data_IF_171774363706
#
_entry.id   IF_171774363706
#
_cell.length_a   1.000
_cell.length_b   1.000
_cell.length_c   1.000
_cell.angle_alpha   90.00
_cell.angle_beta   90.00
_cell.angle_gamma   90.00
#
_symmetry.space_group_name_H-M   'P 1'
#
loop_
_entity.id
_entity.type
_entity.pdbx_description
1 polymer ?
#
# COMPACT_ATOMS: atom_id res chain seq x y z
N UNK A 1 90.07 -2.67 33.08
CA UNK A 1 89.30 -2.89 31.75
C UNK A 1 87.96 -3.24 31.89
N UNK A 2 87.06 -2.02 30.97
CA UNK A 2 85.92 -1.62 31.13
C UNK A 2 84.89 -2.61 30.11
N UNK A 3 83.90 -3.68 30.75
CA UNK A 3 83.46 -4.72 29.88
C UNK A 3 81.99 -3.40 28.82
N UNK A 4 81.48 -3.37 28.39
CA UNK A 4 80.29 -2.47 27.14
C UNK A 4 78.64 -3.49 27.57
N UNK A 5 77.74 -3.26 28.30
CA UNK A 5 76.67 -3.09 28.08
C UNK A 5 76.17 -3.04 27.17
N UNK A 6 75.66 -4.48 26.26
CA UNK A 6 74.49 -4.31 24.75
C UNK A 6 73.08 -4.27 25.68
N UNK A 7 72.80 -3.02 25.59
CA UNK A 7 71.48 -2.94 25.58
C UNK A 7 70.41 -3.45 24.38
N UNK A 8 69.66 -4.46 24.30
CA UNK A 8 69.33 -5.33 23.27
C UNK A 8 67.74 -4.40 23.82
N UNK A 9 67.11 -3.70 22.63
CA UNK A 9 66.01 -2.74 22.51
C UNK A 9 64.77 -3.38 21.45
N UNK A 10 63.70 -4.12 22.51
CA UNK A 10 62.77 -4.81 22.03
C UNK A 10 61.28 -4.15 20.88
N UNK A 11 61.69 -4.10 20.11
CA UNK A 11 60.75 -3.32 19.09
C UNK A 11 59.48 -4.37 19.57
N UNK A 12 58.60 -4.07 20.03
CA UNK A 12 57.30 -4.94 20.17
C UNK A 12 56.32 -4.11 19.10
N UNK A 13 56.41 -4.88 17.95
CA UNK A 13 55.50 -4.67 16.92
C UNK A 13 53.84 -5.03 17.07
N UNK A 14 53.58 -3.81 17.44
CA UNK A 14 51.81 -4.33 17.30
C UNK A 14 51.24 -4.53 16.10
N UNK A 15 50.79 -5.65 15.51
CA UNK A 15 49.93 -5.13 14.41
C UNK A 15 48.57 -4.51 14.80
N UNK A 16 48.42 -3.03 14.48
CA UNK A 16 47.65 -2.64 13.89
C UNK A 16 46.44 -3.18 12.85
N UNK A 17 45.45 -4.12 13.18
CA UNK A 17 44.32 -4.47 12.36
C UNK A 17 43.54 -3.47 12.04
N UNK A 18 43.87 -2.67 10.86
CA UNK A 18 42.78 -2.03 10.42
C UNK A 18 41.81 -2.92 10.02
N UNK A 19 40.38 -2.87 10.35
CA UNK A 19 39.12 -3.71 9.93
C UNK A 19 38.84 -2.21 8.76
N UNK A 20 39.32 -2.84 7.68
CA UNK A 20 38.33 -2.30 6.42
C UNK A 20 37.03 -2.45 6.80
N UNK A 21 36.42 -2.04 7.53
CA UNK A 21 34.78 -1.81 7.24
C UNK A 21 34.63 -1.40 6.04
N UNK A 22 34.30 -2.39 5.32
CA UNK A 22 34.16 -3.08 3.96
C UNK A 22 32.16 -2.44 3.64
N UNK A 23 31.77 -1.21 3.86
CA UNK A 23 30.38 -0.42 3.74
C UNK A 23 30.25 -1.27 1.94
N UNK A 24 28.84 -1.15 2.03
CA UNK A 24 28.45 -1.84 0.75
C UNK A 24 29.05 -0.59 -0.53
N UNK A 25 28.84 -0.62 -1.46
CA UNK A 25 29.50 -0.33 -2.67
C UNK A 25 28.49 1.10 -2.78
N UNK A 26 29.03 2.15 -3.48
CA UNK A 26 28.39 3.46 -3.72
C UNK A 26 26.93 3.22 -3.97
N UNK A 27 26.61 2.56 -4.87
CA UNK A 27 25.52 2.00 -5.44
C UNK A 27 24.33 1.11 -4.95
N UNK A 28 24.72 0.39 -3.88
CA UNK A 28 24.43 -1.00 -2.95
C UNK A 28 23.41 0.11 -1.71
N UNK A 29 22.00 -0.49 -1.51
CA UNK A 29 21.84 -0.65 -0.18
C UNK A 29 22.08 -1.94 1.00
N UNK A 30 22.48 -1.61 1.68
CA UNK A 30 22.40 -2.82 2.99
C UNK A 30 21.86 -2.97 4.14
N UNK A 31 20.60 -3.97 3.83
CA UNK A 31 20.22 -4.27 5.36
C UNK A 31 20.54 -5.71 6.28
N UNK A 32 21.31 -5.24 7.71
CA UNK A 32 21.52 -6.26 8.36
C UNK A 32 20.43 -6.34 9.47
N UNK A 33 20.30 -7.53 9.81
CA UNK A 33 19.52 -7.66 11.28
C UNK A 33 19.87 -8.79 12.12
N UNK A 34 19.09 -8.65 13.13
CA UNK A 34 19.03 -9.62 14.13
C UNK A 34 17.97 -9.56 15.17
N UNK A 35 17.58 -10.71 15.09
CA UNK A 35 15.85 -11.12 15.57
C UNK A 35 15.61 -11.86 16.24
N UNK A 36 15.87 -12.11 17.80
CA UNK A 36 16.14 -12.55 18.76
C UNK A 36 15.11 -13.76 18.83
N UNK A 37 15.02 -15.14 19.29
CA UNK A 37 14.43 -16.10 19.55
C UNK A 37 13.92 -16.85 17.84
N UNK A 38 14.36 -16.18 16.62
CA UNK A 38 13.88 -16.97 15.55
C UNK A 38 15.14 -17.41 15.20
N UNK A 39 15.45 -18.79 14.92
CA UNK A 39 16.40 -19.72 14.74
C UNK A 39 16.52 -20.08 13.04
N UNK A 40 15.35 -19.93 12.34
CA UNK A 40 15.47 -19.99 10.56
C UNK A 40 13.79 -19.33 10.38
N UNK A 41 14.03 -18.84 9.33
CA UNK A 41 12.61 -18.01 8.60
C UNK A 41 12.55 -17.40 7.63
N UNK A 42 11.74 -17.24 6.47
CA UNK A 42 11.56 -16.54 5.07
C UNK A 42 11.11 -15.05 5.51
N UNK A 43 12.27 -13.90 5.26
CA UNK A 43 11.01 -12.19 5.14
C UNK A 43 11.19 -12.34 3.53
N UNK A 44 10.12 -11.54 3.71
CA UNK A 44 9.90 -10.95 2.46
C UNK A 44 10.28 -9.49 2.42
N UNK A 45 10.73 -9.10 1.07
CA UNK A 45 11.32 -8.10 1.36
C UNK A 45 10.53 -6.91 -0.30
N UNK A 46 10.30 -6.53 0.01
CA UNK A 46 10.08 -5.06 -1.31
C UNK A 46 9.53 -3.98 -1.22
N UNK A 47 9.37 -2.69 -2.68
CA UNK A 47 9.48 -1.83 -2.23
C UNK A 47 7.73 -1.62 -2.13
N UNK A 48 6.62 -0.70 -1.30
CA UNK A 48 5.13 -0.70 -1.57
C UNK A 48 4.86 0.64 -2.68
N UNK A 49 5.91 1.09 -2.88
CA UNK A 49 5.44 2.26 -3.39
C UNK A 49 6.22 2.51 -5.05
N UNK A 50 6.88 1.25 -5.03
CA UNK A 50 7.57 0.93 -6.65
C UNK A 50 6.28 -0.43 -7.31
N UNK A 51 5.55 -0.67 -6.45
CA UNK A 51 4.63 -1.64 -7.10
C UNK A 51 3.58 -1.14 -7.98
N UNK A 52 4.16 -0.76 -9.57
CA UNK A 52 3.47 -1.69 -10.64
C UNK A 52 3.06 -2.86 -10.23
N UNK A 53 1.68 -3.05 -10.36
CA UNK A 53 1.19 -4.50 -10.30
C UNK A 53 1.61 -5.58 -11.12
N UNK A 54 2.44 -5.22 -11.89
CA UNK A 54 3.39 -5.81 -13.31
C UNK A 54 5.02 -5.87 -12.94
N UNK A 55 5.67 -5.15 -12.09
CA UNK A 55 6.71 -5.50 -11.39
C UNK A 55 7.56 -5.57 -10.10
N UNK A 56 6.73 -5.18 -9.06
CA UNK A 56 6.88 -5.40 -7.79
C UNK A 56 8.34 -6.53 -7.58
N UNK A 57 9.40 -6.42 -7.57
CA UNK A 57 10.24 -7.52 -7.56
C UNK A 57 10.24 -7.92 -5.40
N UNK A 58 9.63 -9.00 -5.40
CA UNK A 58 9.54 -8.99 -4.51
C UNK A 58 10.65 -10.03 -4.03
N UNK A 59 11.94 -9.92 -3.02
CA UNK A 59 12.90 -10.84 -2.82
C UNK A 59 12.69 -11.92 -0.93
N UNK A 60 13.44 -12.95 -1.19
CA UNK A 60 13.25 -13.14 -0.16
C UNK A 60 14.55 -13.44 0.86
N UNK A 61 14.78 -12.50 1.87
CA UNK A 61 16.06 -13.08 2.69
C UNK A 61 15.57 -13.82 3.80
N UNK A 62 16.54 -14.98 3.64
CA UNK A 62 16.57 -16.09 4.75
C UNK A 62 17.39 -15.62 6.31
N UNK A 63 17.04 -16.18 7.13
CA UNK A 63 17.16 -15.68 8.38
C UNK A 63 17.75 -17.13 8.87
N UNK A 64 18.73 -17.27 9.32
CA UNK A 64 19.49 -18.11 9.89
C UNK A 64 20.31 -18.15 11.34
N UNK A 65 20.05 -18.39 12.32
CA UNK A 65 20.42 -18.22 13.82
C UNK A 65 20.14 -17.13 14.14
N UNK A 66 18.97 -16.55 13.60
CA UNK A 66 18.02 -15.30 14.48
C UNK A 66 19.26 -13.99 13.06
N UNK A 67 19.91 -14.25 11.91
CA UNK A 67 20.87 -13.54 11.52
C UNK A 67 20.06 -13.42 10.04
N UNK A 68 20.20 -12.04 9.48
CA UNK A 68 19.84 -11.69 8.23
C UNK A 68 20.91 -10.92 7.82
N UNK A 69 21.47 -10.52 6.37
CA UNK A 69 22.06 -9.71 5.20
C UNK A 69 21.01 -9.93 4.41
N UNK A 70 20.86 -8.46 3.62
CA UNK A 70 20.01 -8.18 1.89
C UNK A 70 20.94 -7.05 1.66
N UNK A 71 21.20 -7.26 0.73
CA UNK A 71 22.23 -6.55 0.04
C UNK A 71 21.09 -5.79 -1.56
N UNK A 72 20.52 -4.43 -1.91
CA UNK A 72 20.24 -4.10 -2.85
C UNK A 72 20.38 -3.08 -4.17
N UNK A 73 20.99 -3.19 -5.23
CA UNK A 73 21.52 -2.14 -5.38
C UNK A 73 20.19 -0.64 -5.69
N UNK A 74 20.68 0.23 -5.61
CA UNK A 74 19.56 1.49 -5.16
C UNK A 74 20.35 2.75 -6.24
N UNK A 75 19.73 3.73 -6.69
CA UNK A 75 19.97 4.36 -7.17
C UNK A 75 19.73 6.06 -6.77
N UNK A 76 19.16 5.75 -5.60
CA UNK A 76 18.72 7.08 -4.47
C UNK A 76 18.00 6.06 -3.21
N UNK A 77 17.79 6.87 -2.06
CA UNK A 77 16.76 6.60 -1.28
C UNK A 77 15.41 5.81 -1.69
N UNK A 78 15.63 4.84 -1.00
CA UNK A 78 13.79 4.00 -1.46
C UNK A 78 13.49 3.27 -0.03
N UNK A 79 11.86 3.29 -0.17
CA UNK A 79 10.95 3.04 1.29
C UNK A 79 10.70 1.41 0.65
N UNK A 80 11.14 0.17 1.91
CA UNK A 80 11.13 -0.87 1.46
C UNK A 80 10.38 -1.27 2.87
N UNK A 81 9.82 -2.32 2.79
CA UNK A 81 9.28 -3.33 3.90
C UNK A 81 9.37 -4.17 3.91
N UNK A 82 9.46 -5.08 4.78
CA UNK A 82 10.06 -6.55 5.59
C UNK A 82 8.74 -7.12 5.96
N UNK A 83 8.24 -7.94 5.23
CA UNK A 83 7.09 -8.68 5.82
C UNK A 83 6.94 -10.31 5.53
N UNK A 84 6.79 -10.59 7.47
CA UNK A 84 7.16 -11.85 8.41
C UNK A 84 6.06 -12.89 8.07
N UNK A 85 6.62 -13.43 8.64
CA UNK A 85 5.75 -15.15 8.45
C UNK A 85 3.94 -14.52 9.33
N UNK A 86 3.69 -13.80 9.60
CA UNK A 86 2.78 -13.38 10.46
C UNK A 86 2.24 -12.89 9.88
N UNK A 87 2.57 -12.10 8.91
CA UNK A 87 1.60 -10.82 7.93
C UNK A 87 2.11 -9.67 8.56
N UNK A 88 2.34 -9.49 9.60
CA UNK A 88 3.24 -8.28 9.96
C UNK A 88 4.54 -7.66 9.38
N UNK A 89 4.66 -6.25 9.47
CA UNK A 89 5.86 -5.74 8.46
C UNK A 89 6.80 -4.77 9.41
N UNK A 90 8.05 -4.51 8.57
CA UNK A 90 8.34 -3.33 8.94
C UNK A 90 8.74 -2.47 8.01
N UNK A 91 8.39 -1.25 8.13
CA UNK A 91 8.75 -0.61 6.63
C UNK A 91 10.06 0.78 7.06
N UNK A 92 11.22 0.71 6.14
CA UNK A 92 12.60 1.03 6.19
C UNK A 92 12.56 2.30 5.17
N UNK A 93 13.67 2.83 5.28
CA UNK A 93 14.41 3.49 4.20
C UNK A 93 15.82 2.65 4.16
N UNK A 94 15.99 2.46 2.69
CA UNK A 94 17.41 2.28 2.33
C UNK A 94 18.08 2.97 1.60
N UNK A 95 19.38 3.44 1.64
CA UNK A 95 20.20 4.47 0.80
C UNK A 95 21.20 3.81 0.20
N UNK A 96 22.00 4.29 -1.10
CA UNK A 96 22.90 3.92 -1.42
C UNK A 96 24.18 3.98 -0.87
N UNK A 97 25.27 3.41 -0.11
CA UNK A 97 26.27 3.45 0.38
C UNK A 97 26.08 3.50 2.00
N UNK A 98 24.49 2.85 2.39
CA UNK A 98 24.80 2.48 3.50
C UNK A 98 23.78 1.46 3.98
N UNK A 99 24.51 1.32 5.80
CA UNK A 99 23.77 -0.07 6.44
C UNK A 99 22.86 0.19 7.20
N UNK A 100 21.35 -0.40 6.93
CA UNK A 100 20.35 -0.18 7.88
C UNK A 100 21.11 -1.30 8.53
N UNK A 101 20.75 -1.26 10.04
CA UNK A 101 20.50 -2.01 11.13
C UNK A 101 19.31 -2.11 11.89
N UNK A 102 18.66 -3.66 11.66
CA UNK A 102 17.72 -4.22 12.21
C UNK A 102 17.86 -4.94 13.58
N UNK A 103 17.46 -5.03 14.90
CA UNK A 103 17.23 -5.35 16.07
C UNK A 103 15.64 -5.56 16.06
N UNK A 104 15.43 -6.72 17.26
CA UNK A 104 13.81 -6.98 17.41
C UNK A 104 14.28 -8.06 17.91
N UNK A 105 12.73 -8.77 18.54
CA UNK A 105 12.42 -10.08 19.33
C UNK A 105 11.87 -10.90 18.20
N UNK A 106 11.45 -11.90 18.00
CA UNK A 106 10.46 -12.67 16.76
C UNK A 106 8.84 -12.72 17.88
N UNK A 107 9.16 -12.39 19.19
CA UNK A 107 7.47 -12.54 19.65
C UNK A 107 7.54 -11.28 20.12
N UNK A 108 8.09 -10.08 19.65
CA UNK A 108 7.62 -8.89 19.48
C UNK A 108 8.02 -7.41 18.50
N UNK A 109 7.86 -8.11 17.59
CA UNK A 109 8.00 -7.76 15.98
C UNK A 109 7.47 -6.01 15.84
N UNK A 110 6.49 -5.84 16.78
CA UNK A 110 6.47 -4.26 16.48
C UNK A 110 7.46 -3.72 17.86
N UNK A 111 8.51 -4.05 18.19
CA UNK A 111 9.11 -3.39 19.12
C UNK A 111 10.67 -2.95 18.08
N UNK A 112 10.46 -3.45 17.16
CA UNK A 112 11.73 -4.02 16.00
C UNK A 112 12.34 -2.17 15.91
N UNK A 113 13.63 -2.04 16.05
CA UNK A 113 14.53 -0.62 15.91
C UNK A 113 15.57 -0.75 14.63
N UNK A 114 15.15 0.01 14.04
CA UNK A 114 16.33 0.54 13.03
C UNK A 114 16.75 1.60 13.36
N UNK A 115 18.27 1.56 12.73
CA UNK A 115 19.13 2.20 12.64
C UNK A 115 20.12 2.68 11.27
N UNK A 116 21.33 3.50 11.14
CA UNK A 116 21.84 3.47 10.19
C UNK A 116 22.00 5.02 9.15
N UNK A 117 20.17 5.59 9.19
CA UNK A 117 20.40 6.29 8.89
C UNK A 117 18.77 7.63 9.60
N UNK A 118 19.12 8.46 9.30
CA UNK A 118 18.37 9.66 10.32
C UNK A 118 16.73 9.04 10.04
N UNK A 119 16.37 8.79 8.87
CA UNK A 119 14.77 8.55 8.65
C UNK A 119 14.30 7.37 9.48
N UNK A 120 15.32 6.35 9.66
CA UNK A 120 14.79 5.18 10.45
C UNK A 120 14.93 5.12 12.40
N UNK A 121 16.29 6.34 12.33
CA UNK A 121 15.74 6.47 13.76
C UNK A 121 14.56 7.12 13.88
N UNK A 122 14.09 7.88 13.24
CA UNK A 122 12.72 8.80 13.20
C UNK A 122 11.49 7.45 13.35
N UNK A 123 11.74 6.60 12.39
CA UNK A 123 10.97 5.22 12.26
C UNK A 123 11.32 5.00 13.64
N UNK A 124 12.31 4.28 14.39
CA UNK A 124 11.86 3.95 15.23
C UNK A 124 11.54 4.73 16.72
N UNK A 125 11.59 6.03 16.39
CA UNK A 125 11.04 6.45 17.53
C UNK A 125 8.91 6.51 17.67
N UNK A 126 9.21 7.18 16.53
CA UNK A 126 7.57 7.07 16.01
C UNK A 126 7.25 5.66 16.29
N UNK A 127 7.23 4.34 15.65
CA UNK A 127 6.94 2.72 16.21
C UNK A 127 6.47 2.81 17.93
N UNK A 128 7.66 2.99 18.49
CA UNK A 128 7.77 2.64 20.11
C UNK A 128 6.60 3.76 20.86
N UNK A 129 6.67 5.21 20.38
CA UNK A 129 5.15 5.61 20.49
C UNK A 129 4.19 4.89 20.25
N UNK A 130 4.04 4.69 18.91
CA UNK A 130 2.40 3.59 18.77
C UNK A 130 2.41 2.31 19.67
N UNK A 131 3.07 1.53 20.08
CA UNK A 131 2.85 0.77 20.89
C UNK A 131 2.20 0.71 22.09
N UNK A 132 1.97 2.17 22.40
CA UNK A 132 0.93 2.91 23.92
C UNK A 132 -0.09 3.22 23.73
N UNK A 133 -0.50 3.63 21.96
CA UNK A 133 -1.83 4.38 21.87
C UNK A 133 -3.12 3.10 20.98
N UNK A 134 -4.09 4.50 21.06
CA UNK A 134 -5.35 3.63 20.98
C UNK A 134 -5.38 3.89 19.40
N UNK A 135 -6.12 2.96 18.33
CA UNK A 135 -5.72 3.25 17.27
C UNK A 135 -6.43 4.47 16.42
N UNK A 136 -7.48 5.22 17.39
CA UNK A 136 -7.51 6.74 16.80
C UNK A 136 -6.36 8.07 17.23
N UNK A 137 -5.99 7.38 18.52
CA UNK A 137 -4.17 8.11 18.82
C UNK A 137 -3.43 8.12 17.87
N UNK A 138 -3.43 6.62 17.29
CA UNK A 138 -2.43 6.51 16.18
C UNK A 138 -2.78 7.35 15.08
N UNK A 139 -3.76 7.49 14.35
CA UNK A 139 -4.12 8.18 13.33
C UNK A 139 -3.78 10.10 13.84
N UNK A 140 -3.85 10.54 14.96
CA UNK A 140 -3.50 11.68 15.09
C UNK A 140 -2.24 11.78 15.49
N UNK A 141 -1.26 10.96 15.98
CA UNK A 141 0.23 10.72 15.97
C UNK A 141 0.27 10.67 14.58
N UNK A 142 0.49 9.80 14.03
CA UNK A 142 0.73 9.95 12.56
C UNK A 142 0.68 11.20 11.87
N UNK A 143 -0.31 12.20 12.08
CA UNK A 143 -0.75 12.92 11.06
C UNK A 143 -0.18 14.37 11.76
N UNK A 144 0.58 14.10 12.96
CA UNK A 144 1.56 14.96 13.66
C UNK A 144 2.85 15.17 13.22
N UNK A 145 2.87 13.54 13.50
CA UNK A 145 4.31 12.83 12.74
C UNK A 145 4.57 13.63 11.86
N UNK A 146 3.57 12.90 10.38
CA UNK A 146 3.59 13.96 8.97
C UNK A 146 4.04 15.33 9.12
N UNK A 147 3.59 16.06 9.87
CA UNK A 147 3.30 17.28 10.03
C UNK A 147 4.49 18.34 10.25
N UNK A 148 5.42 17.33 11.45
CA UNK A 148 6.24 17.83 12.49
C UNK A 148 7.67 17.26 11.41
N UNK A 149 7.95 16.58 10.55
CA UNK A 149 8.68 15.91 9.71
C UNK A 149 8.63 16.21 8.12
N UNK A 150 8.00 16.73 7.48
CA UNK A 150 7.46 17.17 6.25
C UNK A 150 8.40 16.62 4.84
N UNK A 151 9.65 16.90 5.35
CA UNK A 151 10.79 17.24 4.59
C UNK A 151 11.14 15.92 4.85
N UNK A 152 10.89 14.63 5.15
CA UNK A 152 11.41 13.11 5.24
C UNK A 152 11.19 12.21 4.66
N UNK A 153 11.88 11.03 4.03
CA UNK A 153 11.42 10.42 4.15
C UNK A 153 10.25 9.22 5.09
N UNK A 154 10.60 9.24 6.51
CA UNK A 154 10.12 8.88 7.57
C UNK A 154 8.75 9.45 7.74
N UNK A 155 8.12 10.69 7.37
CA UNK A 155 7.30 11.08 7.14
C UNK A 155 6.21 10.46 5.68
N UNK A 156 6.43 10.10 4.90
CA UNK A 156 6.23 9.39 3.60
C UNK A 156 6.17 7.92 4.20
N UNK A 157 6.95 7.22 4.87
CA UNK A 157 6.43 6.19 5.27
C UNK A 157 5.12 6.11 6.32
N UNK A 158 5.72 7.15 7.32
CA UNK A 158 4.24 7.14 8.34
C UNK A 158 3.00 7.43 7.53
N UNK A 159 3.02 8.12 6.15
CA UNK A 159 1.72 8.27 6.02
C UNK A 159 1.17 7.33 5.16
N UNK A 160 2.17 6.56 4.43
CA UNK A 160 1.71 5.17 3.34
C UNK A 160 1.44 4.17 4.44
N UNK A 161 2.18 3.93 5.60
CA UNK A 161 1.81 3.08 6.50
C UNK A 161 0.67 2.97 7.18
N UNK A 162 0.59 4.24 7.59
CA UNK A 162 -0.95 4.34 8.63
C UNK A 162 -2.31 4.82 7.28
N UNK A 163 -1.97 5.66 6.62
CA UNK A 163 -3.28 6.55 5.75
C UNK A 163 -3.51 5.80 4.32
N UNK A 164 -2.00 5.23 3.49
CA UNK A 164 -2.06 4.53 2.26
C UNK A 164 -2.85 3.45 1.84
N UNK A 165 -2.97 2.46 3.20
CA UNK A 165 -3.48 1.30 2.96
C UNK A 165 -5.10 0.90 3.48
N UNK A 166 -5.38 2.21 4.08
CA UNK A 166 -6.68 2.23 4.39
C UNK A 166 -7.88 2.27 3.41
N UNK A 167 -9.21 1.15 3.53
CA UNK A 167 -10.15 1.11 2.40
C UNK A 167 -10.70 2.41 2.43
N UNK A 168 -11.08 3.00 3.67
CA UNK A 168 -11.32 4.13 4.11
C UNK A 168 -10.80 4.87 4.35
N UNK A 169 -10.67 6.22 3.46
CA UNK A 169 -10.16 7.26 3.94
C UNK A 169 -11.11 8.37 4.64
N UNK A 170 -10.36 9.09 5.57
CA UNK A 170 -11.33 10.52 5.86
C UNK A 170 -10.26 11.20 4.52
N UNK A 171 -11.24 11.91 3.63
CA UNK A 171 -10.52 12.71 2.33
C UNK A 171 -9.88 14.22 2.96
N UNK A 172 -10.74 14.79 3.69
CA UNK A 172 -9.95 16.03 4.26
C UNK A 172 -8.38 16.09 5.12
N UNK A 173 -8.13 15.09 6.20
CA UNK A 173 -7.05 15.40 6.64
C UNK A 173 -6.02 13.88 6.04
N UNK A 174 -6.49 13.44 5.33
CA UNK A 174 -5.75 12.86 4.44
C UNK A 174 -4.92 13.27 3.42
N UNK A 175 -5.52 14.70 2.47
CA UNK A 175 -6.02 15.12 1.59
C UNK A 175 -4.57 16.46 1.85
N UNK A 176 -4.62 16.46 3.01
CA UNK A 176 -4.28 17.91 3.70
C UNK A 176 -2.56 17.63 4.12
N UNK A 177 -2.39 16.24 4.59
CA UNK A 177 -1.35 15.84 4.91
C UNK A 177 -0.25 15.51 3.38
N UNK A 178 -0.96 14.45 2.26
CA UNK A 178 -0.71 14.28 1.54
C UNK A 178 0.12 16.04 0.51
N UNK A 179 -0.48 16.93 0.49
CA UNK A 179 -0.17 18.08 0.46
C UNK A 179 1.32 18.57 0.96
N UNK A 180 0.90 18.70 2.54
CA UNK A 180 2.25 19.00 2.89
C UNK A 180 3.44 18.48 2.53
N UNK A 181 3.62 16.77 2.29
CA UNK A 181 4.39 16.27 1.61
C UNK A 181 4.95 17.30 0.45
N UNK A 182 3.63 17.36 -0.07
CA UNK A 182 3.93 17.56 -2.08
C UNK A 182 4.69 18.84 -2.02
N UNK A 183 4.50 19.58 -0.89
CA UNK A 183 4.87 20.94 -0.69
C UNK A 183 6.72 21.19 -0.01
N UNK A 184 6.22 20.09 0.70
CA UNK A 184 7.99 19.88 1.49
C UNK A 184 9.17 19.44 0.51
N UNK A 185 8.70 18.74 -0.20
CA UNK A 185 9.49 17.63 -1.45
C UNK A 185 8.98 17.37 -2.85
N UNK A 186 9.10 18.87 -3.09
CA UNK A 186 8.10 18.65 -4.77
C UNK A 186 9.19 18.18 -5.84
N UNK A 187 10.07 17.95 -6.13
CA UNK A 187 10.81 17.17 -6.59
C UNK A 187 11.12 15.54 -6.41
N UNK A 188 10.55 15.09 -4.99
CA UNK A 188 10.72 13.86 -4.74
C UNK A 188 10.21 12.91 -5.71
N UNK A 189 10.47 12.28 -6.07
CA UNK A 189 9.49 10.87 -6.93
C UNK A 189 9.24 10.18 -6.72
N UNK A 190 9.34 9.80 -5.05
CA UNK A 190 8.29 9.00 -3.98
C UNK A 190 7.72 9.26 -3.85
N UNK A 191 7.33 10.88 -3.44
CA UNK A 191 6.04 11.84 -3.15
C UNK A 191 5.23 11.90 -4.42
N UNK A 192 6.11 12.30 -5.39
CA UNK A 192 5.50 11.92 -6.95
C UNK A 192 4.45 10.75 -7.06
N UNK A 193 4.78 9.42 -7.05
CA UNK A 193 4.65 8.27 -6.78
C UNK A 193 3.33 7.66 -5.60
N UNK A 194 3.45 8.46 -4.65
CA UNK A 194 2.55 8.40 -3.60
C UNK A 194 1.47 9.42 -3.72
N UNK A 195 1.69 10.36 -4.56
CA UNK A 195 0.33 11.19 -4.73
C UNK A 195 -0.35 10.70 -5.89
N UNK A 196 0.11 10.07 -6.80
CA UNK A 196 -0.22 9.43 -8.23
C UNK A 196 -1.23 7.86 -7.49
N UNK A 197 -0.52 7.20 -6.42
CA UNK A 197 -1.32 6.17 -5.86
C UNK A 197 -2.45 6.56 -5.18
N UNK A 198 -2.28 7.61 -4.06
CA UNK A 198 -3.76 8.54 -3.33
C UNK A 198 -4.68 9.27 -3.95
N UNK A 199 -4.47 9.69 -4.88
CA UNK A 199 -5.36 11.16 -5.40
C UNK A 199 -6.35 10.11 -6.10
N UNK A 200 -6.42 9.12 -6.73
CA UNK A 200 -7.55 8.60 -7.07
C UNK A 200 -8.36 8.39 -6.03
N UNK A 201 -7.63 7.21 -4.91
CA UNK A 201 -8.85 7.09 -4.00
C UNK A 201 -8.97 8.17 -3.38
N UNK A 202 -8.79 9.07 -2.77
CA UNK A 202 -9.15 10.82 -2.49
C UNK A 202 -9.99 11.44 -3.21
N UNK A 203 -9.97 10.83 -4.61
CA UNK A 203 -11.07 11.42 -5.44
C UNK A 203 -12.54 11.15 -5.13
N UNK A 204 -12.45 9.37 -5.20
CA UNK A 204 -13.74 8.71 -4.76
C UNK A 204 -13.86 8.62 -3.74
N UNK A 205 -13.54 9.47 -2.56
CA UNK A 205 -13.93 9.23 -1.20
C UNK A 205 -15.23 9.75 -1.05
N UNK A 206 -16.54 8.80 0.37
CA UNK A 206 -17.44 9.64 0.47
C UNK A 206 -17.45 11.23 -0.10
N UNK A 207 -18.82 12.30 -0.35
CA UNK A 207 -18.96 13.45 -0.08
C UNK A 207 -18.20 13.91 -1.50
N UNK A 208 -17.12 13.29 -2.18
CA UNK A 208 -17.18 13.56 -3.53
C UNK A 208 -17.79 13.02 -4.86
N UNK A 209 -18.10 13.69 -6.02
CA UNK A 209 -18.25 13.69 -7.03
C UNK A 209 -17.54 12.23 -7.87
N UNK A 210 -18.24 11.38 -8.56
CA UNK A 210 -17.33 10.55 -9.42
C UNK A 210 -16.70 10.66 -10.21
N UNK A 211 -15.63 10.57 -10.25
CA UNK A 211 -15.03 11.45 -11.45
C UNK A 211 -15.31 10.96 -13.12
N UNK A 212 -15.01 11.93 -13.85
CA UNK A 212 -15.70 12.22 -15.52
C UNK A 212 -14.44 10.66 -15.92
N UNK A 213 -15.57 10.12 -16.46
CA UNK A 213 -15.20 8.78 -17.42
C UNK A 213 -15.76 8.37 -18.74
N UNK A 214 -15.29 7.51 -19.54
CA UNK A 214 -16.20 7.17 -20.61
C UNK A 214 -15.85 5.40 -20.44
N UNK A 215 -16.84 4.34 -20.91
CA UNK A 215 -16.44 2.95 -20.97
C UNK A 215 -17.39 2.87 -22.32
N UNK A 216 -17.26 1.58 -22.56
CA UNK A 216 -17.83 0.22 -23.60
C UNK A 216 -18.16 -0.25 -22.75
N UNK A 217 -19.63 -0.48 -22.70
CA UNK A 217 -20.07 -2.14 -21.99
C UNK A 217 -20.03 -3.41 -22.87
N UNK A 218 -20.33 -4.43 -22.76
CA UNK A 218 -20.40 -5.69 -22.98
C UNK A 218 -21.20 -5.93 -24.58
N UNK A 219 -22.62 -5.14 -24.39
CA UNK A 219 -23.12 -5.43 -26.07
C UNK A 219 -22.75 -3.77 -26.96
N UNK A 220 -21.37 -3.32 -26.24
CA UNK A 220 -21.09 -2.53 -27.32
C UNK A 220 -21.74 -0.94 -27.32
N UNK A 221 -22.17 -0.46 -26.44
CA UNK A 221 -22.65 0.81 -25.98
C UNK A 221 -21.81 1.71 -25.20
N UNK A 222 -21.48 2.88 -26.10
CA UNK A 222 -20.53 3.53 -25.20
C UNK A 222 -20.80 4.52 -24.10
N UNK A 223 -20.95 4.74 -22.91
CA UNK A 223 -21.32 5.79 -21.80
C UNK A 223 -20.48 6.27 -21.10
N UNK A 224 -20.88 7.56 -19.82
CA UNK A 224 -20.24 8.26 -19.32
C UNK A 224 -20.78 7.65 -17.70
N UNK A 225 -20.51 8.95 -16.62
CA UNK A 225 -20.15 9.23 -15.77
C UNK A 225 -21.97 9.65 -14.83
N UNK A 226 -22.35 10.63 -16.91
CA UNK A 226 -23.40 11.33 -17.09
C UNK A 226 -24.16 10.78 -17.00
N UNK A 227 -24.51 9.33 -17.86
CA UNK A 227 -25.71 8.55 -18.66
C UNK A 227 -25.90 7.62 -16.98
N UNK A 228 -24.96 8.02 -15.72
CA UNK A 228 -25.42 7.43 -14.40
C UNK A 228 -26.27 7.96 -13.70
N UNK A 229 -26.69 9.72 -14.08
CA UNK A 229 -27.19 10.22 -13.19
C UNK A 229 -28.96 10.07 -13.27
N UNK A 230 -29.39 10.73 -12.25
CA UNK A 230 -30.72 10.50 -12.23
C UNK A 230 -31.54 9.34 -11.61
N UNK A 231 -30.19 8.69 -11.32
CA UNK A 231 -30.58 7.18 -10.12
C UNK A 231 -29.17 7.11 -8.98
N UNK A 232 -29.77 6.79 -8.25
CA UNK A 232 -28.47 5.92 -7.44
C UNK A 232 -27.83 4.56 -8.19
N UNK A 233 -26.72 4.86 -8.05
CA UNK A 233 -25.32 3.88 -8.77
C UNK A 233 -24.92 3.36 -7.64
N UNK A 234 -24.72 1.88 -7.99
CA UNK A 234 -24.12 0.78 -7.38
C UNK A 234 -22.75 0.49 -8.40
N UNK A 235 -21.78 0.81 -8.13
CA UNK A 235 -20.40 0.50 -9.30
C UNK A 235 -19.92 -0.69 -8.49
N UNK A 236 -19.20 -1.50 -8.63
CA UNK A 236 -19.28 -3.37 -8.64
C UNK A 236 -17.90 -3.43 -9.31
N UNK A 237 -16.80 -3.91 -8.55
CA UNK A 237 -15.25 -4.32 -9.54
C UNK A 237 -15.38 -5.69 -8.63
N UNK A 238 -15.54 -6.97 -9.51
CA UNK A 238 -15.38 -7.96 -9.55
C UNK A 238 -14.33 -8.81 -10.52
N UNK A 239 -14.25 -9.38 -10.39
CA UNK A 239 -13.39 -11.29 -11.20
C UNK A 239 -13.77 -12.27 -11.62
N UNK A 240 -14.39 -13.22 -12.49
CA UNK A 240 -14.52 -14.54 -12.55
C UNK A 240 -14.03 -15.16 -11.79
N UNK A 241 -12.66 -15.26 -11.72
CA UNK A 241 -11.95 -16.19 -10.95
C UNK A 241 -11.98 -15.19 -9.05
N UNK A 242 -12.29 -14.63 -8.83
CA UNK A 242 -12.66 -14.24 -7.77
C UNK A 242 -13.84 -15.48 -7.24
N UNK A 243 -13.55 -15.97 -5.71
CA UNK A 243 -14.65 -16.94 -5.26
C UNK A 243 -15.75 -15.96 -4.74
N UNK A 244 -15.67 -15.00 -4.32
CA UNK A 244 -17.41 -13.61 -4.16
C UNK A 244 -17.96 -13.89 -5.81
N UNK A 245 -17.46 -13.96 -6.53
CA UNK A 245 -17.98 -13.72 -7.93
C UNK A 245 -19.83 -13.91 -7.61
N UNK A 246 -20.12 -14.96 -7.15
CA UNK A 246 -21.21 -15.98 -7.32
C UNK A 246 -22.13 -14.89 -6.45
N UNK A 247 -21.22 -14.86 -5.31
CA UNK A 247 -22.15 -14.07 -3.75
C UNK A 247 -22.42 -12.62 -4.65
N UNK A 248 -21.66 -11.54 -5.51
CA UNK A 248 -22.02 -10.66 -5.75
C UNK A 248 -23.05 -10.65 -6.58
N UNK A 249 -23.35 -11.67 -7.66
CA UNK A 249 -24.48 -11.72 -8.63
C UNK A 249 -25.50 -11.67 -7.72
N UNK A 250 -25.63 -13.26 -6.79
CA UNK A 250 -26.56 -13.16 -6.12
C UNK A 250 -27.01 -11.77 -5.06
N UNK A 251 -26.34 -11.03 -4.48
CA UNK A 251 -26.65 -10.15 -3.66
C UNK A 251 -27.20 -9.10 -4.31
N UNK A 252 -26.48 -8.83 -5.66
CA UNK A 252 -26.84 -7.96 -6.66
C UNK A 252 -28.46 -8.51 -7.53
N UNK A 253 -28.75 -9.25 -7.43
CA UNK A 253 -30.40 -9.61 -7.84
C UNK A 253 -31.05 -9.45 -6.78
N UNK A 254 -30.52 -9.96 -5.66
CA UNK A 254 -31.42 -9.57 -4.17
C UNK A 254 -31.71 -8.16 -4.10
N UNK A 255 -30.71 -7.20 -4.32
CA UNK A 255 -31.10 -5.64 -4.05
C UNK A 255 -32.01 -5.46 -5.76
N UNK A 256 -32.22 -6.11 -7.25
CA UNK A 256 -32.97 -5.75 -8.01
C UNK A 256 -34.36 -5.71 -7.79
N UNK A 257 -34.19 -7.23 -6.80
CA UNK A 257 -35.57 -7.17 -6.46
C UNK A 257 -36.41 -6.39 -5.40
N UNK A 258 -35.55 -5.56 -5.21
CA UNK A 258 -36.05 -4.55 -3.70
C UNK A 258 -35.84 -2.68 -4.62
N UNK A 259 -34.89 -2.97 -5.51
CA UNK A 259 -34.71 -1.81 -6.84
C UNK A 259 -34.98 -1.63 -7.71
N UNK A 260 -36.05 -1.73 -8.88
CA UNK A 260 -35.89 -1.63 -10.09
C UNK A 260 -34.85 -1.06 -10.68
N UNK A 261 -34.20 -1.37 -12.33
CA UNK A 261 -33.75 -0.77 -13.09
C UNK A 261 -33.69 0.58 -13.39
N UNK A 262 -35.44 0.95 -13.17
CA UNK A 262 -36.34 2.06 -13.10
C UNK A 262 -35.50 3.25 -12.35
N UNK A 263 -35.51 2.44 -10.97
CA UNK A 263 -34.80 3.26 -9.96
C UNK A 263 -33.35 3.40 -9.38
N UNK A 264 -32.63 2.56 -10.16
CA UNK A 264 -31.34 2.26 -9.05
C UNK A 264 -30.43 1.51 -10.51
N UNK A 265 -29.79 1.95 -10.53
CA UNK A 265 -28.53 1.64 -11.72
C UNK A 265 -27.46 0.49 -10.94
N UNK A 266 -26.59 -0.43 -11.73
CA UNK A 266 -25.58 -0.90 -11.43
C UNK A 266 -25.01 -1.36 -12.62
N UNK A 267 -23.13 -0.92 -11.96
CA UNK A 267 -22.51 -1.42 -13.16
C UNK A 267 -21.45 -2.19 -12.91
N UNK A 268 -21.23 -3.02 -13.48
CA UNK A 268 -20.17 -4.01 -13.04
C UNK A 268 -19.14 -3.72 -14.00
N UNK A 269 -17.45 -3.69 -13.45
CA UNK A 269 -16.49 -3.61 -14.10
C UNK A 269 -16.21 -5.02 -13.76
N UNK A 270 -15.57 -5.68 -14.52
CA UNK A 270 -14.80 -6.69 -14.17
C UNK A 270 -13.78 -6.95 -14.99
N UNK A 271 -12.74 -7.57 -14.00
CA UNK A 271 -11.37 -7.36 -14.06
C UNK A 271 -11.06 -8.67 -14.75
N UNK A 272 -11.59 -9.06 -16.25
CA UNK A 272 -10.99 -9.93 -17.03
C UNK A 272 -10.50 -9.97 -17.35
N UNK A 273 -9.11 -10.32 -18.40
CA UNK A 273 -8.32 -10.32 -19.41
C UNK A 273 -9.02 -11.19 -20.67
N UNK A 274 -9.87 -11.90 -20.57
CA UNK A 274 -10.67 -12.76 -21.30
C UNK A 274 -11.96 -11.96 -21.55
N UNK A 275 -13.05 -11.54 -22.53
CA UNK A 275 -14.47 -11.29 -22.55
C UNK A 275 -14.79 -12.70 -23.01
N UNK A 276 -14.40 -13.55 -23.82
CA UNK A 276 -15.39 -14.60 -24.35
C UNK A 276 -15.59 -15.48 -22.68
N UNK A 277 -14.62 -15.52 -22.06
CA UNK A 277 -14.88 -16.02 -20.68
C UNK A 277 -15.64 -15.96 -20.17
N UNK A 278 -15.68 -14.70 -19.75
CA UNK A 278 -17.16 -13.67 -18.94
C UNK A 278 -18.35 -13.88 -19.60
N UNK A 279 -18.29 -13.86 -21.16
CA UNK A 279 -19.60 -14.00 -21.52
C UNK A 279 -20.08 -15.25 -21.15
N UNK A 280 -18.88 -16.78 -21.26
CA UNK A 280 -19.57 -17.68 -20.88
C UNK A 280 -19.82 -18.23 -19.51
N UNK A 281 -19.59 -17.09 -18.56
CA UNK A 281 -19.35 -17.21 -16.93
C UNK A 281 -21.00 -16.63 -16.94
N UNK A 282 -21.08 -15.66 -17.66
CA UNK A 282 -22.38 -14.74 -17.31
C UNK A 282 -23.71 -15.23 -17.65
N UNK A 283 -23.44 -16.93 -18.33
CA UNK A 283 -24.57 -17.36 -18.81
C UNK A 283 -25.10 -18.39 -17.39
N UNK A 284 -24.30 -18.67 -16.87
CA UNK A 284 -24.31 -19.06 -15.26
C UNK A 284 -24.49 -18.59 -14.18
N UNK A 285 -23.59 -17.49 -13.80
CA UNK A 285 -24.35 -16.48 -13.51
C UNK A 285 -23.98 -15.20 -13.48
N UNK A 286 -25.38 -14.74 -14.03
CA UNK A 286 -25.62 -13.70 -14.50
C UNK A 286 -25.40 -12.12 -13.15
N UNK A 287 -25.01 -11.11 -13.87
CA UNK A 287 -24.95 -9.95 -13.25
C UNK A 287 -25.82 -8.82 -13.88
N UNK A 288 -26.78 -8.09 -12.84
CA UNK A 288 -28.48 -7.26 -13.23
C UNK A 288 -27.85 -6.20 -13.39
N UNK A 289 -27.34 -5.82 -14.31
CA UNK A 289 -27.04 -4.74 -14.65
C UNK A 289 -26.03 -4.23 -15.93
N UNK A 290 -25.53 -3.22 -16.21
CA UNK A 290 -24.34 -3.23 -17.26
C UNK A 290 -22.98 -3.19 -16.94
N UNK A 291 -22.63 -4.02 -18.00
CA UNK A 291 -21.10 -4.78 -17.43
C UNK A 291 -19.97 -3.88 -18.11
N UNK A 292 -19.40 -3.53 -17.93
CA UNK A 292 -17.61 -3.35 -18.47
C UNK A 292 -16.76 -4.44 -18.63
N UNK A 293 -15.82 -4.61 -19.37
CA UNK A 293 -14.81 -5.30 -19.30
C UNK A 293 -13.91 -5.20 -20.39
N UNK A 294 -12.96 -4.27 -20.05
CA UNK A 294 -11.48 -3.80 -20.95
C UNK A 294 -10.32 -4.69 -21.32
N UNK A 295 -10.86 -6.17 -20.37
CA UNK A 295 -9.55 -6.86 -20.81
C UNK A 295 -8.09 -6.45 -20.24
N UNK A 296 -8.12 -5.31 -19.24
CA UNK A 296 -6.81 -4.94 -18.52
C UNK A 296 -6.80 -5.44 -17.55
N UNK A 297 -7.78 -6.01 -17.00
CA UNK A 297 -7.67 -6.22 -15.62
C UNK A 297 -7.03 -5.33 -14.64
N UNK A 298 -6.75 -4.81 -13.54
CA UNK A 298 -5.98 -3.94 -12.85
C UNK A 298 -5.18 -3.06 -13.44
N UNK A 299 -4.71 -3.17 -14.64
CA UNK A 299 -3.84 -1.89 -15.53
C UNK A 299 -4.98 -1.22 -15.98
N UNK A 300 -6.62 -1.61 -15.90
CA UNK A 300 -7.40 -0.63 -16.54
C UNK A 300 -7.45 0.60 -16.02
N UNK A 301 -7.43 1.80 -17.34
CA UNK A 301 -7.62 3.15 -16.70
C UNK A 301 -9.03 3.24 -16.30
N UNK A 302 -9.97 2.51 -16.32
CA UNK A 302 -11.08 2.98 -15.43
C UNK A 302 -10.93 2.52 -14.09
N UNK A 303 -10.29 1.67 -13.81
CA UNK A 303 -10.33 1.28 -12.45
C UNK A 303 -8.97 1.77 -11.22
N UNK A 304 -8.11 2.55 -12.46
CA UNK A 304 -7.37 3.45 -11.93
C UNK A 304 -8.07 5.06 -11.45
N UNK A 305 -8.55 5.14 -12.41
CA UNK A 305 -9.74 6.62 -12.01
C UNK A 305 -10.54 6.29 -11.15
N UNK A 306 -11.10 5.36 -10.58
CA UNK A 306 -12.13 4.92 -9.78
C UNK A 306 -11.34 4.71 -8.59
N UNK A 307 -10.04 5.03 -8.54
CA UNK A 307 -9.51 5.05 -7.42
C UNK A 307 -9.53 3.21 -6.46
N UNK A 308 -9.71 2.30 -7.42
CA UNK A 308 -9.92 1.04 -7.01
C UNK A 308 -8.56 0.10 -6.84
N UNK A 309 -8.68 -0.42 -5.86
CA UNK A 309 -7.27 -1.23 -5.45
C UNK A 309 -7.08 -2.61 -5.11
N UNK A 310 -8.37 -2.82 -5.20
CA UNK A 310 -8.67 -4.63 -5.01
C UNK A 310 -9.73 -4.32 -5.59
N UNK A 311 -10.55 -6.62 -5.99
CA UNK A 311 -11.14 -6.81 -6.45
C UNK A 311 -12.10 -7.48 -5.49
N UNK A 312 -13.62 -6.55 -5.83
CA UNK A 312 -14.55 -6.71 -4.61
C UNK A 312 -15.35 -5.73 -4.35
N UNK A 313 -14.31 -4.69 -4.57
CA UNK A 313 -14.59 -2.76 -3.66
C UNK A 313 -15.95 -2.55 -4.99
N UNK A 314 -16.65 -1.48 -4.01
CA UNK A 314 -17.53 -1.22 -4.79
C UNK A 314 -17.83 0.55 -4.10
N UNK A 315 -18.15 1.18 -5.17
CA UNK A 315 -18.77 2.80 -4.98
C UNK A 315 -20.07 3.26 -4.71
N UNK A 316 -20.57 3.43 -4.11
CA UNK A 316 -22.23 3.64 -4.09
C UNK A 316 -22.41 5.34 -4.58
N UNK A 317 -23.41 5.47 -5.07
CA UNK A 317 -23.37 7.41 -5.55
C UNK A 317 -24.83 7.49 -5.27
N UNK A 318 -25.42 8.92 -4.90
CA UNK A 318 -26.74 9.07 -4.83
C UNK A 318 -27.35 9.28 -6.87
N UNK A 319 -28.16 9.86 -6.98
CA UNK A 319 -28.42 10.58 -8.04
C UNK A 319 -28.00 11.58 -8.90
N UNK A 320 -27.47 12.60 -8.15
CA UNK A 320 -26.27 13.32 -8.50
C UNK A 320 -24.85 13.33 -8.96
N UNK A 321 -24.72 11.66 -8.49
CA UNK A 321 -23.81 11.33 -9.07
C UNK A 321 -22.11 11.81 -7.92
N UNK A 322 -22.88 12.25 -6.85
CA UNK A 322 -22.12 12.14 -5.25
C UNK A 322 -22.22 10.83 -4.55
N UNK A 323 -20.82 10.34 -4.17
CA UNK A 323 -20.29 9.28 -3.76
C UNK A 323 -20.91 9.66 -2.15
N UNK A 324 -21.45 8.66 -1.90
CA UNK A 324 -22.25 8.13 -0.29
C UNK A 324 -21.50 7.22 0.64
N UNK A 325 -20.88 6.46 -0.22
CA UNK A 325 -20.42 5.12 0.43
C UNK A 325 -19.59 4.37 -0.52
N UNK A 326 -18.40 3.39 -0.05
CA UNK A 326 -17.47 2.97 -0.73
C UNK A 326 -17.04 1.79 -0.07
N UNK A 327 -16.86 0.39 -0.47
CA UNK A 327 -16.11 -0.70 0.00
C UNK A 327 -17.24 -1.00 1.05
N UNK A 328 -18.71 -0.92 0.64
CA UNK A 328 -19.38 -1.80 1.56
C UNK A 328 -19.48 -3.07 1.63
N UNK A 329 -19.58 -3.76 2.91
CA UNK A 329 -19.30 -5.42 2.60
C UNK A 329 -20.13 -6.17 1.97
N UNK A 330 -20.07 -7.13 0.65
CA UNK A 330 -21.03 -7.93 -0.07
C UNK A 330 -22.21 -8.42 0.89
N UNK A 331 -21.63 -8.95 1.80
CA UNK A 331 -23.03 -9.75 2.77
C UNK A 331 -23.74 -8.38 3.11
N UNK A 332 -23.44 -7.21 3.57
CA UNK A 332 -24.17 -6.07 4.02
C UNK A 332 -25.03 -5.38 2.84
N UNK A 333 -25.00 -5.66 1.74
CA UNK A 333 -25.54 -4.89 0.43
C UNK A 333 -27.13 -5.09 0.52
N UNK A 334 -27.88 -5.65 1.16
CA UNK A 334 -29.11 -5.81 0.89
C UNK A 334 -29.36 -5.07 1.81
N UNK A 335 -29.17 -4.89 3.03
CA UNK A 335 -29.35 -3.88 4.65
C UNK A 335 -28.45 -2.71 4.58
N UNK A 336 -27.45 -2.50 4.19
CA UNK A 336 -26.92 -1.48 4.16
C UNK A 336 -27.22 0.02 3.18
N UNK A 337 -26.88 -0.98 1.48
CA UNK A 337 -27.62 0.20 0.62
C UNK A 337 -28.60 0.64 0.41
N UNK A 338 -29.76 0.10 0.99
CA UNK A 338 -31.03 0.82 1.24
C UNK A 338 -31.28 1.99 2.49
N UNK A 339 -30.26 1.78 3.56
CA UNK A 339 -30.37 2.98 4.56
C UNK A 339 -29.44 4.36 4.31
N UNK A 340 -28.34 4.07 3.47
CA UNK A 340 -27.87 4.56 2.38
C UNK A 340 -28.38 5.96 1.70
N UNK A 341 -29.49 5.32 0.99
CA UNK A 341 -30.37 5.62 -0.33
C UNK A 341 -31.68 6.46 0.34
N UNK A 342 -32.51 6.60 1.64
CA UNK A 342 -33.37 7.17 2.63
C UNK A 342 -33.64 8.62 2.76
N UNK A 343 -32.41 9.40 1.88
CA UNK A 343 -32.34 10.82 2.75
C UNK A 343 -32.55 11.39 1.07
#
# INVERSE_FOLDING_TARGET
MKSPVCLFAFLVFVPVFFFLSCGPDSHHGRIEGTIQGVNEANILVFSPLEADYDRGKMDTIKVKRGEFSYDREVEGPVILRLLYPNFSYTSFVMEPGKTVKLKGDGNRLKEITLDGNSDNLLLTEFRQRMLKLSESDMEREAATFVRSHPATLAAVTVFYDVFGEKQTLEPNPSKALLETLRKSQPENDIVKRLSDFMSPLLATSPGMKLPAFSATDLDGRSFTQNDLKGKPTLIVFCAQWQGSFFQIGRKAEALRQNFPESRFNMLFIVLDERESSLRKRLKSSPLPGRIVCDTKSMASPLVRKLGMRYVGGNILCDKDGTIIARDVEIEDWVENIPSFLKD
#
